data_IF_382490976051
#
_entry.id   IF_382490976051
#
_cell.length_a   1.000
_cell.length_b   1.000
_cell.length_c   1.000
_cell.angle_alpha   90.00
_cell.angle_beta   90.00
_cell.angle_gamma   90.00
#
_symmetry.space_group_name_H-M   'P 1'
#
loop_
_entity.id
_entity.type
_entity.pdbx_description
1 polymer ?
#
# COMPACT_ATOMS: atom_id res chain seq x y z
N UNK A 1 1.86 6.04 -15.36
CA UNK A 1 2.65 5.32 -16.34
C UNK A 1 2.85 4.49 -15.85
N UNK A 2 2.82 3.55 -16.71
CA UNK A 2 2.86 2.17 -16.21
C UNK A 2 4.25 1.72 -15.61
N UNK A 3 4.74 1.51 -14.17
CA UNK A 3 6.28 1.33 -14.04
C UNK A 3 6.82 -0.03 -14.24
N UNK A 4 7.61 0.03 -15.41
CA UNK A 4 8.86 -1.44 -16.06
C UNK A 4 10.13 -1.34 -14.76
N UNK A 5 9.88 -3.01 -14.33
CA UNK A 5 11.05 -3.61 -13.39
C UNK A 5 11.97 -4.02 -14.67
N UNK A 6 13.10 -3.64 -14.38
CA UNK A 6 14.49 -3.76 -15.48
C UNK A 6 14.96 -4.59 -14.62
N UNK A 7 16.01 -5.69 -15.93
CA UNK A 7 16.41 -7.01 -15.42
C UNK A 7 17.29 -6.73 -14.47
N UNK A 8 17.67 -5.84 -14.03
CA UNK A 8 18.21 -5.64 -12.98
C UNK A 8 18.11 -5.65 -11.55
N UNK A 9 16.80 -4.99 -11.66
CA UNK A 9 16.00 -4.82 -10.50
C UNK A 9 15.22 -6.05 -10.00
N UNK A 10 14.95 -6.83 -11.17
CA UNK A 10 14.33 -8.42 -10.84
C UNK A 10 15.52 -9.12 -10.80
N UNK A 11 16.55 -9.06 -11.07
CA UNK A 11 17.87 -9.90 -10.67
C UNK A 11 18.17 -9.62 -8.83
N UNK A 12 18.28 -8.10 -8.92
CA UNK A 12 18.42 -7.61 -7.79
C UNK A 12 17.30 -8.43 -6.30
N UNK A 13 16.23 -8.36 -6.89
CA UNK A 13 14.93 -8.44 -5.75
C UNK A 13 15.15 -10.12 -5.55
N UNK A 14 15.55 -10.78 -7.00
CA UNK A 14 15.68 -12.33 -6.90
C UNK A 14 16.66 -12.75 -6.30
N UNK A 15 17.86 -11.99 -5.61
CA UNK A 15 19.48 -12.47 -4.87
C UNK A 15 18.66 -11.94 -3.53
N UNK A 16 18.29 -10.68 -3.36
CA UNK A 16 18.47 -10.00 -1.90
C UNK A 16 16.88 -9.81 -1.68
N UNK A 17 15.78 -10.37 -2.12
CA UNK A 17 14.16 -10.23 -1.46
C UNK A 17 13.77 -9.47 -1.35
N UNK A 18 14.56 -8.37 -1.78
CA UNK A 18 13.61 -6.88 -1.63
C UNK A 18 14.03 -5.82 -2.92
N UNK A 19 13.23 -4.74 -2.53
CA UNK A 19 14.01 -3.95 -4.39
C UNK A 19 13.59 -2.91 -3.46
N UNK A 20 13.97 -1.72 -3.46
CA UNK A 20 13.97 -0.07 -3.30
C UNK A 20 13.55 0.40 -4.28
N UNK A 21 12.15 1.57 -4.38
CA UNK A 21 11.93 2.03 -5.44
C UNK A 21 12.04 3.07 -5.20
N UNK A 22 12.32 4.74 -5.61
CA UNK A 22 12.41 5.89 -5.42
C UNK A 22 11.68 6.83 -5.86
N UNK A 23 11.04 6.71 -7.37
CA UNK A 23 10.78 7.41 -8.40
C UNK A 23 8.92 6.59 -8.80
N UNK A 24 8.72 5.96 -7.70
CA UNK A 24 6.90 5.40 -8.20
C UNK A 24 6.03 6.35 -7.95
N UNK A 25 6.26 7.56 -7.16
CA UNK A 25 5.11 8.43 -7.02
C UNK A 25 5.62 9.49 -7.55
N UNK A 26 4.57 10.30 -7.75
CA UNK A 26 4.77 12.18 -8.09
C UNK A 26 4.46 12.89 -6.88
N UNK A 27 5.03 13.96 -6.84
CA UNK A 27 4.62 14.82 -5.87
C UNK A 27 3.39 14.69 -4.80
N UNK A 28 2.33 14.81 -6.30
CA UNK A 28 0.82 15.14 -6.13
C UNK A 28 0.29 13.43 -5.27
N UNK A 29 0.97 12.88 -5.65
CA UNK A 29 0.66 11.51 -5.17
C UNK A 29 1.27 11.14 -3.81
N UNK A 30 2.50 11.61 -3.44
CA UNK A 30 3.02 11.73 -2.25
C UNK A 30 2.47 12.82 -1.36
N UNK A 31 1.95 14.19 -2.01
CA UNK A 31 0.99 14.96 -0.88
C UNK A 31 0.07 14.37 -0.50
N UNK A 32 -0.85 13.74 -1.32
CA UNK A 32 -2.27 12.96 -1.49
C UNK A 32 -2.26 11.66 0.02
N UNK A 33 -1.00 11.26 -0.50
CA UNK A 33 -0.20 10.04 0.63
C UNK A 33 -0.50 10.33 1.92
N UNK A 34 0.75 11.96 2.26
CA UNK A 34 0.67 12.09 3.48
C UNK A 34 -0.57 12.71 4.39
N UNK A 35 -1.20 13.19 3.31
CA UNK A 35 -2.40 14.33 3.74
C UNK A 35 -3.58 12.81 4.84
N UNK A 36 -3.41 11.75 3.75
CA UNK A 36 -4.60 10.74 4.30
C UNK A 36 -3.85 10.04 5.68
N UNK A 37 -2.36 9.48 5.60
CA UNK A 37 -1.48 9.00 6.55
C UNK A 37 -2.12 10.01 7.84
N UNK A 38 -2.13 11.55 7.71
CA UNK A 38 -1.99 12.28 8.76
C UNK A 38 -3.75 12.21 9.44
N UNK A 39 -4.80 12.02 8.37
CA UNK A 39 -6.05 12.18 8.73
C UNK A 39 -6.46 10.51 9.68
N UNK A 40 -5.53 9.80 8.76
CA UNK A 40 -5.89 8.07 9.45
C UNK A 40 -5.23 8.07 11.42
N UNK A 41 -4.20 8.47 11.26
CA UNK A 41 -3.50 9.21 12.47
C UNK A 41 -4.10 10.02 13.52
N UNK A 42 -5.05 10.60 12.87
CA UNK A 42 -5.20 11.96 14.13
C UNK A 42 -7.07 11.07 14.11
N UNK A 43 -7.68 9.95 13.50
CA UNK A 43 -8.71 9.87 13.56
C UNK A 43 -8.94 9.26 15.29
N UNK A 44 -10.22 9.52 15.70
CA UNK A 44 -10.33 9.19 17.50
C UNK A 44 -10.62 7.76 17.65
N UNK A 45 -9.71 7.49 18.53
CA UNK A 45 -9.71 6.28 19.20
C UNK A 45 -11.08 6.25 19.97
N UNK A 46 -11.91 5.31 19.75
CA UNK A 46 -13.02 5.02 20.39
C UNK A 46 -12.92 4.34 21.45
N UNK A 47 -13.19 4.60 22.72
CA UNK A 47 -13.12 3.91 23.82
C UNK A 47 -13.48 2.11 23.60
N UNK A 48 -15.15 1.97 22.79
CA UNK A 48 -15.32 0.79 22.29
C UNK A 48 -14.54 -0.05 21.52
N UNK A 49 -13.69 0.25 20.85
CA UNK A 49 -12.87 -0.47 20.10
C UNK A 49 -11.18 -0.60 20.96
N UNK A 50 -11.45 -1.46 22.26
CA UNK A 50 -10.63 -1.86 22.88
C UNK A 50 -9.67 -2.74 22.28
N UNK A 51 -9.05 -3.47 21.18
CA UNK A 51 -8.34 -4.20 20.56
C UNK A 51 -7.89 -3.69 19.38
N UNK A 52 -7.28 -2.72 19.25
CA UNK A 52 -6.28 -1.81 17.47
C UNK A 52 -7.59 -1.26 16.97
N UNK A 53 -7.46 -0.15 16.39
CA UNK A 53 -7.99 0.74 15.53
C UNK A 53 -7.95 -0.47 14.18
N UNK A 54 -8.49 -1.10 13.67
CA UNK A 54 -8.49 -2.00 12.87
C UNK A 54 -8.79 -1.41 11.52
N UNK A 55 -8.24 -0.32 10.63
CA UNK A 55 -8.57 0.36 9.40
C UNK A 55 -9.21 -0.28 7.91
N UNK A 56 -9.96 -1.69 8.34
CA UNK A 56 -11.11 -1.65 7.44
C UNK A 56 -12.24 -0.85 7.59
N UNK A 57 -12.99 -0.84 6.48
CA UNK A 57 -14.01 -0.23 5.97
C UNK A 57 -15.12 -0.54 7.25
N UNK A 58 -15.27 0.85 8.06
CA UNK A 58 -15.77 0.79 9.55
C UNK A 58 -16.85 0.58 9.45
N UNK A 59 -18.01 -0.02 10.57
CA UNK A 59 -19.42 -0.02 10.38
C UNK A 59 -20.16 0.72 9.82
N UNK A 60 -19.29 2.32 9.63
CA UNK A 60 -20.38 3.22 8.92
C UNK A 60 -20.07 3.19 7.69
N UNK A 61 -19.29 2.28 7.10
CA UNK A 61 -18.75 2.35 5.54
C UNK A 61 -17.92 3.24 5.07
N UNK A 62 -17.02 4.25 5.76
CA UNK A 62 -15.98 5.17 5.94
C UNK A 62 -14.40 4.50 5.54
N UNK A 63 -14.13 4.58 4.20
CA UNK A 63 -12.84 3.82 4.03
C UNK A 63 -11.50 4.57 4.74
N UNK A 64 -11.12 3.50 5.30
CA UNK A 64 -9.85 3.87 5.89
C UNK A 64 -8.61 3.11 5.21
N UNK A 65 -8.64 2.88 4.25
CA UNK A 65 -8.01 2.11 2.99
C UNK A 65 -7.62 3.69 1.82
N UNK A 66 -6.23 3.88 1.31
CA UNK A 66 -5.53 4.39 0.60
C UNK A 66 -6.03 3.71 -0.71
N UNK A 67 -6.76 3.09 -1.40
CA UNK A 67 -7.15 2.31 -2.78
C UNK A 67 -6.15 2.69 -3.70
N UNK A 68 -6.35 3.75 -4.02
CA UNK A 68 -5.87 4.59 -5.00
C UNK A 68 -4.45 4.34 -5.36
N UNK A 69 -3.24 4.17 -3.86
CA UNK A 69 -2.26 3.35 -4.18
C UNK A 69 -1.92 2.05 -4.29
N UNK A 70 -2.42 1.31 -2.92
CA UNK A 70 -2.54 -0.04 -2.33
C UNK A 70 -3.19 -1.02 -3.13
N UNK A 71 -4.53 -0.47 -4.31
CA UNK A 71 -5.06 -1.30 -4.83
C UNK A 71 -5.05 -0.75 -6.02
N UNK A 72 -4.26 0.38 -6.51
CA UNK A 72 -3.99 0.68 -7.94
C UNK A 72 -3.23 -0.20 -8.41
N UNK A 73 -3.43 -0.03 -10.10
CA UNK A 73 -2.52 -0.76 -11.11
C UNK A 73 -1.11 -0.55 -10.96
N UNK A 74 -0.92 0.62 -10.59
CA UNK A 74 0.54 0.64 -10.33
C UNK A 74 1.14 -0.24 -9.90
N UNK A 75 1.15 -0.33 -8.07
CA UNK A 75 1.57 -1.13 -7.23
C UNK A 75 1.27 -2.61 -7.97
N UNK A 76 0.15 -2.56 -7.98
CA UNK A 76 -0.23 -4.50 -8.36
C UNK A 76 0.68 -4.27 -9.70
N UNK A 77 0.74 -3.67 -10.25
CA UNK A 77 1.54 -4.24 -11.91
C UNK A 77 3.18 -4.39 -11.33
N UNK A 78 3.54 -3.52 -10.70
CA UNK A 78 4.96 -3.68 -10.35
C UNK A 78 5.56 -5.08 -9.61
N UNK A 79 4.33 -5.09 -8.50
CA UNK A 79 4.22 -6.58 -7.76
C UNK A 79 3.78 -7.73 -8.51
N UNK A 80 2.95 -7.89 -9.60
CA UNK A 80 2.74 -8.78 -10.71
C UNK A 80 4.40 -8.93 -11.65
N UNK A 81 4.75 -7.95 -11.86
CA UNK A 81 6.13 -8.28 -12.75
C UNK A 81 7.06 -8.87 -11.80
N UNK A 82 7.07 -8.65 -10.42
CA UNK A 82 8.62 -9.11 -9.39
C UNK A 82 7.92 -10.90 -9.00
N UNK A 83 6.46 -11.02 -9.20
CA UNK A 83 6.51 -12.44 -8.54
C UNK A 83 5.96 -13.22 -9.90
N UNK A 84 6.23 -12.25 -10.65
CA UNK A 84 5.69 -13.30 -12.23
C UNK A 84 3.97 -13.58 -12.61
N UNK A 85 3.49 -13.20 -11.87
CA UNK A 85 2.08 -13.90 -11.42
C UNK A 85 1.25 -12.61 -10.95
N UNK A 86 -0.25 -13.03 -10.92
CA UNK A 86 -1.58 -11.63 -10.25
C UNK A 86 -1.41 -11.86 -9.40
N UNK A 87 -0.87 -10.13 -8.51
CA UNK A 87 -0.43 -10.11 -7.15
C UNK A 87 -2.21 -9.25 -6.60
N UNK A 88 -3.12 -10.95 -5.19
CA UNK A 88 -3.99 -10.28 -4.98
C UNK A 88 -3.32 -9.80 -3.68
N UNK A 89 -4.02 -8.55 -3.44
CA UNK A 89 -4.00 -7.78 -2.23
C UNK A 89 -4.69 -8.87 -1.34
N UNK A 90 -3.59 -9.99 -0.23
CA UNK A 90 -4.11 -10.38 0.46
C UNK A 90 -4.11 -9.92 2.19
N UNK A 91 -4.53 -9.98 2.87
CA UNK A 91 -4.65 -9.25 4.03
C UNK A 91 -3.58 -8.01 4.38
N UNK A 92 -3.91 -7.36 5.01
CA UNK A 92 -3.26 -6.21 5.96
C UNK A 92 -2.43 -6.84 7.20
N UNK A 93 -1.67 -6.90 7.42
CA UNK A 93 -1.24 -7.60 8.72
C UNK A 93 -1.61 -6.28 9.99
N UNK A 94 -2.65 -7.29 10.33
CA UNK A 94 -3.14 -6.48 11.54
C UNK A 94 -2.49 -7.60 12.82
N UNK A 95 -1.23 -7.00 13.36
CA UNK A 95 -0.26 -7.87 14.28
C UNK A 95 -1.39 -7.99 15.17
N UNK A 96 -1.65 -9.00 16.02
CA UNK A 96 -2.32 -9.32 17.19
C UNK A 96 -2.50 -8.79 18.56
#
# INVERSE_FOLDING_TARGET
>A
MVYTISAEQQRFFEEKRYLILRDIFDPKEITNLQHWAQEVHDLPRASETPWMPYEEINASGKRVLFNNVLRGDKLLGILGQLAREPMLLFKEKSEL
#
